data_IF_198936243080
#
_entry.id   IF_198936243080
#
_cell.length_a   1.000
_cell.length_b   1.000
_cell.length_c   1.000
_cell.angle_alpha   90.00
_cell.angle_beta   90.00
_cell.angle_gamma   90.00
#
_symmetry.space_group_name_H-M   'P 1'
#
loop_
_entity.id
_entity.type
_entity.pdbx_description
1 polymer ?
#
# COMPACT_ATOMS: atom_id res chain seq x y z
N UNK A 1 41.21 -30.73 7.92
CA UNK A 1 40.35 -30.03 9.33
C UNK A 1 40.08 -28.27 8.83
N UNK A 2 38.99 -27.98 8.30
CA UNK A 2 38.29 -26.87 8.09
C UNK A 2 37.48 -26.22 9.61
N UNK A 3 37.66 -25.05 10.18
CA UNK A 3 37.43 -24.73 11.28
C UNK A 3 36.19 -24.36 10.96
N UNK A 4 35.15 -24.70 11.33
CA UNK A 4 33.61 -24.43 11.16
C UNK A 4 33.56 -23.48 12.49
N UNK A 5 34.04 -21.98 11.80
CA UNK A 5 33.36 -20.83 12.30
C UNK A 5 32.10 -20.53 12.18
N UNK A 6 31.80 -20.94 14.07
CA UNK A 6 30.48 -21.06 14.77
C UNK A 6 30.06 -19.17 14.73
N UNK A 7 28.95 -19.14 14.26
CA UNK A 7 28.34 -17.85 13.79
C UNK A 7 28.01 -17.50 12.18
N UNK A 8 28.02 -17.68 11.41
CA UNK A 8 27.56 -17.48 9.96
C UNK A 8 26.10 -17.43 10.05
N UNK A 9 25.67 -16.02 9.74
CA UNK A 9 24.23 -16.01 9.33
C UNK A 9 23.82 -16.92 8.28
N UNK A 10 22.15 -17.69 8.63
CA UNK A 10 21.65 -18.97 7.19
C UNK A 10 21.97 -18.01 6.21
N UNK A 11 22.78 -18.76 4.92
CA UNK A 11 22.50 -17.85 3.96
C UNK A 11 21.43 -18.07 3.57
N UNK A 12 21.12 -16.84 2.46
CA UNK A 12 20.08 -16.06 1.78
C UNK A 12 19.16 -17.39 0.85
N UNK A 13 20.04 -18.23 0.25
CA UNK A 13 19.03 -19.29 -0.38
C UNK A 13 18.45 -19.93 0.59
N UNK A 14 18.62 -20.28 1.52
CA UNK A 14 17.61 -20.96 2.51
C UNK A 14 16.81 -19.82 3.19
N UNK A 15 16.84 -18.70 2.99
CA UNK A 15 15.71 -17.73 3.91
C UNK A 15 14.69 -17.62 3.20
N UNK A 16 14.94 -17.44 1.81
CA UNK A 16 14.44 -16.58 0.54
C UNK A 16 13.33 -17.47 -0.81
N UNK A 17 12.50 -17.54 -1.25
CA UNK A 17 12.04 -18.38 -2.19
C UNK A 17 13.09 -18.02 -3.40
N UNK A 18 12.85 -18.83 -4.14
CA UNK A 18 13.95 -19.87 -5.22
C UNK A 18 13.83 -18.17 -6.56
N UNK A 19 12.64 -18.14 -7.24
CA UNK A 19 11.80 -17.73 -8.62
C UNK A 19 12.29 -17.14 -9.09
N UNK A 20 13.79 -15.61 -8.50
CA UNK A 20 14.48 -15.21 -9.41
C UNK A 20 15.72 -15.14 -9.34
N UNK A 21 16.03 -15.91 -8.92
CA UNK A 21 17.45 -17.16 -9.49
C UNK A 21 17.50 -18.29 -10.17
N UNK A 22 15.74 -19.09 -10.03
CA UNK A 22 15.72 -19.61 -11.36
C UNK A 22 15.27 -19.65 -12.59
N UNK A 23 14.93 -18.21 -12.21
CA UNK A 23 14.45 -17.46 -13.78
C UNK A 23 16.03 -16.95 -14.25
N UNK A 24 16.99 -16.37 -13.29
CA UNK A 24 18.05 -15.90 -14.06
C UNK A 24 19.16 -17.28 -14.64
N UNK A 25 18.95 -18.65 -13.87
CA UNK A 25 19.76 -19.94 -14.29
C UNK A 25 18.98 -19.93 -15.85
N UNK A 26 17.61 -20.01 -15.92
CA UNK A 26 16.95 -20.33 -17.59
C UNK A 26 17.46 -19.03 -18.09
N UNK A 27 17.38 -18.33 -18.22
CA UNK A 27 17.86 -16.45 -19.12
C UNK A 27 19.20 -17.06 -19.66
N UNK A 28 20.09 -16.97 -18.56
CA UNK A 28 21.49 -17.85 -18.61
C UNK A 28 21.67 -18.83 -19.88
N UNK A 29 20.92 -19.54 -19.65
CA UNK A 29 21.18 -21.22 -20.34
C UNK A 29 21.66 -22.16 -19.51
N UNK A 30 22.11 -22.12 -18.36
CA UNK A 30 22.79 -22.63 -17.36
C UNK A 30 22.28 -24.34 -16.99
N UNK A 31 21.45 -24.51 -17.72
CA UNK A 31 20.67 -26.09 -17.58
C UNK A 31 19.65 -25.77 -16.62
N UNK A 32 19.70 -27.04 -16.29
CA UNK A 32 18.33 -27.56 -15.51
C UNK A 32 18.40 -26.99 -13.89
N UNK A 33 17.34 -26.34 -13.52
CA UNK A 33 17.62 -25.36 -12.50
C UNK A 33 17.91 -25.79 -11.06
N UNK A 34 17.52 -27.50 -10.83
CA UNK A 34 18.01 -28.31 -9.29
C UNK A 34 19.34 -28.77 -9.31
N UNK A 35 19.81 -28.88 -10.85
CA UNK A 35 21.14 -29.08 -11.54
C UNK A 35 21.79 -28.44 -11.29
N UNK A 36 21.87 -26.94 -11.50
CA UNK A 36 23.05 -25.86 -11.66
C UNK A 36 22.93 -25.75 -10.04
N UNK A 37 21.88 -25.80 -9.31
CA UNK A 37 21.34 -24.97 -8.09
C UNK A 37 22.56 -26.13 -7.14
N UNK A 38 22.39 -27.39 -7.49
CA UNK A 38 23.00 -28.54 -6.72
C UNK A 38 24.68 -28.41 -6.78
N UNK A 39 24.99 -27.64 -7.49
CA UNK A 39 26.49 -27.15 -7.50
C UNK A 39 27.22 -26.10 -6.57
N UNK A 40 26.11 -25.28 -6.05
CA UNK A 40 26.41 -24.09 -4.95
C UNK A 40 27.07 -24.62 -3.56
N UNK A 41 27.45 -23.67 -2.91
CA UNK A 41 29.01 -24.16 -2.19
C UNK A 41 28.02 -24.62 -0.52
N UNK A 42 26.72 -24.53 -0.77
CA UNK A 42 25.58 -25.18 0.11
C UNK A 42 24.80 -25.09 -0.62
N UNK A 43 24.02 -25.83 -1.44
CA UNK A 43 22.97 -25.91 -2.00
C UNK A 43 21.45 -25.94 -1.63
N UNK A 44 20.56 -25.36 -1.90
CA UNK A 44 19.11 -25.27 -1.47
C UNK A 44 18.64 -26.51 -0.98
N UNK A 45 17.41 -26.56 -0.18
CA UNK A 45 16.21 -27.80 0.21
C UNK A 45 15.86 -27.95 -1.07
N UNK A 46 15.83 -29.36 -1.48
CA UNK A 46 14.80 -29.93 -3.07
C UNK A 46 13.42 -29.27 -2.65
N UNK A 47 13.19 -29.16 -1.77
CA UNK A 47 11.77 -28.81 -1.64
C UNK A 47 11.50 -27.62 -1.83
N UNK A 48 12.37 -26.63 -2.10
CA UNK A 48 12.31 -25.30 -2.42
C UNK A 48 12.99 -25.09 -3.67
N UNK A 49 13.41 -25.77 -4.02
CA UNK A 49 14.04 -26.02 -5.75
C UNK A 49 12.35 -26.55 -6.71
N UNK A 50 11.84 -27.63 -6.00
CA UNK A 50 10.66 -28.20 -6.48
C UNK A 50 9.51 -26.95 -6.54
N UNK A 51 9.01 -26.21 -5.49
CA UNK A 51 8.23 -25.18 -5.59
C UNK A 51 8.81 -24.31 -6.18
N UNK A 52 9.70 -23.58 -6.54
CA UNK A 52 9.92 -22.26 -7.36
C UNK A 52 9.78 -22.79 -8.73
N UNK A 53 10.30 -24.40 -9.09
CA UNK A 53 9.59 -24.60 -10.27
C UNK A 53 8.54 -24.65 -10.80
N UNK A 54 7.65 -25.49 -9.62
CA UNK A 54 5.93 -25.34 -9.86
C UNK A 54 5.53 -24.03 -9.65
N UNK A 55 5.85 -23.22 -9.04
CA UNK A 55 5.37 -21.66 -8.71
C UNK A 55 5.79 -20.94 -10.24
N UNK A 56 7.04 -20.80 -10.81
CA UNK A 56 7.33 -20.62 -12.50
C UNK A 56 6.80 -21.23 -13.33
N UNK A 57 6.26 -22.37 -12.97
CA UNK A 57 5.34 -23.38 -14.17
C UNK A 57 3.96 -22.66 -14.32
N UNK A 58 3.34 -22.48 -12.88
CA UNK A 58 1.66 -21.84 -12.69
C UNK A 58 1.83 -20.04 -12.93
N UNK A 59 2.55 -19.40 -13.17
CA UNK A 59 2.82 -18.17 -13.84
C UNK A 59 2.91 -18.05 -15.08
N UNK A 60 2.97 -19.23 -15.97
CA UNK A 60 3.24 -19.57 -17.27
C UNK A 60 4.76 -18.88 -17.43
N UNK A 61 5.93 -18.74 -16.98
CA UNK A 61 7.17 -18.20 -16.84
C UNK A 61 7.95 -19.54 -17.50
N UNK A 62 7.81 -20.49 -17.46
CA UNK A 62 8.36 -21.69 -18.04
C UNK A 62 7.15 -21.95 -18.86
N UNK A 63 7.40 -23.38 -19.57
CA UNK A 63 6.44 -24.10 -20.54
C UNK A 63 6.68 -25.01 -19.79
N UNK A 64 6.09 -26.62 -20.91
CA UNK A 64 5.84 -28.10 -20.35
C UNK A 64 7.62 -28.82 -20.56
N UNK A 65 8.21 -28.17 -21.04
CA UNK A 65 9.60 -28.47 -20.53
C UNK A 65 10.76 -27.96 -19.95
N UNK A 66 9.80 -26.90 -19.15
CA UNK A 66 10.80 -26.20 -18.18
C UNK A 66 11.45 -25.02 -19.16
N UNK A 67 11.12 -24.66 -20.14
CA UNK A 67 11.85 -23.54 -21.24
C UNK A 67 11.01 -22.07 -20.69
N UNK A 68 12.16 -20.83 -21.12
CA UNK A 68 11.41 -19.82 -20.76
C UNK A 68 10.53 -18.91 -21.92
N UNK A 69 9.17 -19.22 -21.20
CA UNK A 69 8.28 -18.31 -22.18
C UNK A 69 8.13 -16.93 -22.42
N UNK A 70 7.81 -16.25 -23.68
CA UNK A 70 7.70 -14.67 -23.68
C UNK A 70 7.46 -14.24 -22.17
N UNK A 71 6.76 -14.24 -21.68
CA UNK A 71 6.48 -14.20 -20.36
C UNK A 71 7.53 -13.66 -19.67
N UNK A 72 8.21 -15.27 -19.15
CA UNK A 72 9.37 -15.44 -18.74
C UNK A 72 10.37 -14.78 -18.98
N UNK A 73 11.03 -14.77 -19.77
CA UNK A 73 11.72 -13.73 -20.60
C UNK A 73 11.80 -12.40 -20.29
N UNK A 74 10.61 -11.97 -19.66
CA UNK A 74 10.45 -10.24 -19.43
C UNK A 74 10.52 -10.55 -18.12
N UNK A 75 9.98 -11.58 -16.96
CA UNK A 75 10.05 -11.30 -15.77
C UNK A 75 11.71 -11.61 -15.51
N UNK A 76 12.34 -12.43 -16.16
CA UNK A 76 14.14 -12.89 -15.79
C UNK A 76 14.68 -11.42 -16.04
N UNK A 77 14.07 -10.65 -16.69
CA UNK A 77 14.93 -8.99 -16.59
C UNK A 77 14.49 -8.24 -15.31
N UNK A 78 13.30 -8.41 -14.60
CA UNK A 78 12.64 -7.75 -13.35
C UNK A 78 13.16 -8.46 -12.16
N UNK A 79 14.01 -7.31 -11.46
CA UNK A 79 14.24 -7.16 -10.12
C UNK A 79 13.69 -7.77 -9.13
N UNK A 80 12.56 -8.43 -9.47
CA UNK A 80 11.80 -8.33 -8.28
C UNK A 80 10.80 -9.71 -8.35
N UNK A 81 10.21 -10.35 -7.50
CA UNK A 81 9.47 -11.42 -7.27
C UNK A 81 8.57 -11.57 -8.54
N UNK A 82 8.16 -12.75 -9.35
CA UNK A 82 8.17 -12.96 -10.60
C UNK A 82 6.66 -12.64 -10.59
N UNK A 83 5.80 -13.27 -9.87
CA UNK A 83 4.41 -12.86 -9.55
C UNK A 83 4.12 -10.86 -9.38
N UNK A 84 5.08 -10.26 -8.81
CA UNK A 84 5.18 -8.62 -9.00
C UNK A 84 4.88 -8.37 -10.25
N UNK A 85 6.49 -9.29 -11.33
CA UNK A 85 6.42 -8.75 -12.39
C UNK A 85 5.27 -8.89 -13.39
N UNK A 86 4.50 -10.04 -13.28
CA UNK A 86 3.31 -10.69 -14.25
C UNK A 86 2.10 -9.64 -13.55
N UNK A 87 1.86 -9.16 -12.78
CA UNK A 87 1.04 -8.20 -11.91
C UNK A 87 1.56 -6.39 -12.60
N UNK A 88 2.53 -6.40 -13.01
CA UNK A 88 2.91 -4.68 -13.91
C UNK A 88 2.94 -5.42 -15.23
N UNK A 89 2.91 -6.13 -15.66
CA UNK A 89 2.23 -6.54 -17.31
C UNK A 89 1.28 -6.64 -17.13
N UNK A 90 0.18 -7.37 -16.34
CA UNK A 90 -1.35 -6.60 -16.56
C UNK A 90 -1.48 -5.24 -15.86
N UNK A 91 -0.80 -4.55 -15.06
CA UNK A 91 -0.97 -3.20 -15.16
C UNK A 91 -0.78 -2.51 -16.40
N UNK A 92 0.50 -2.89 -17.33
CA UNK A 92 0.09 -1.89 -19.00
C UNK A 92 -1.34 -2.44 -19.16
N UNK A 93 -1.69 -3.51 -19.56
CA UNK A 93 -2.63 -3.50 -20.19
C UNK A 93 -4.08 -3.12 -19.48
N UNK A 94 -4.15 -2.96 -18.16
CA UNK A 94 -5.21 -1.58 -18.00
C UNK A 94 -4.93 0.03 -17.62
N UNK A 95 -3.47 0.03 -18.63
CA UNK A 95 -3.57 1.25 -18.36
C UNK A 95 -3.28 1.84 -16.96
N UNK A 96 -2.57 1.15 -15.83
CA UNK A 96 -1.90 1.70 -14.49
C UNK A 96 -0.89 1.15 -14.72
N UNK A 97 -0.20 1.01 -14.76
CA UNK A 97 1.18 0.19 -14.95
C UNK A 97 2.27 1.24 -14.40
N UNK A 98 2.27 2.56 -14.41
CA UNK A 98 3.07 3.32 -13.06
C UNK A 98 2.97 3.02 -11.64
N UNK A 99 1.16 2.80 -11.64
CA UNK A 99 1.27 2.68 -10.31
C UNK A 99 1.64 1.47 -9.53
N UNK A 100 1.36 0.51 -10.99
CA UNK A 100 1.71 -1.16 -10.59
C UNK A 100 3.31 -1.02 -10.08
N UNK A 101 4.25 -0.64 -10.80
CA UNK A 101 5.67 0.00 -10.74
C UNK A 101 6.07 0.68 -9.50
N UNK A 102 5.33 1.24 -8.72
CA UNK A 102 5.87 2.36 -7.50
C UNK A 102 5.35 1.25 -6.68
N UNK A 103 4.47 0.54 -6.56
CA UNK A 103 4.21 -0.64 -5.69
C UNK A 103 4.91 -1.34 -5.42
N UNK A 104 5.31 -2.01 -6.39
CA UNK A 104 6.56 -2.97 -6.80
C UNK A 104 7.96 -2.93 -6.61
N UNK A 105 8.32 -1.13 -6.84
CA UNK A 105 9.66 -0.72 -6.30
C UNK A 105 9.48 -0.89 -4.74
N UNK A 106 8.30 -0.39 -4.07
CA UNK A 106 8.44 -0.40 -2.82
C UNK A 106 8.65 -0.98 -2.01
N UNK A 107 8.07 -2.05 -2.52
CA UNK A 107 9.03 -3.77 -1.86
C UNK A 107 10.08 -4.19 -1.49
N UNK A 108 11.17 -3.41 -2.30
CA UNK A 108 12.34 -3.52 -2.14
C UNK A 108 13.04 -3.00 -0.85
N UNK A 109 12.21 -1.93 -0.85
CA UNK A 109 13.02 -1.05 0.56
C UNK A 109 11.76 -0.66 1.69
N UNK A 110 12.47 -0.58 3.17
CA UNK A 110 11.51 -0.13 4.11
C UNK A 110 10.58 1.04 3.99
N UNK A 111 9.33 0.52 4.72
CA UNK A 111 8.26 1.62 4.21
C UNK A 111 8.75 2.74 4.84
N UNK A 112 8.14 4.46 3.90
CA UNK A 112 8.72 5.88 3.83
C UNK A 112 8.40 6.05 5.59
N UNK A 113 7.04 5.83 5.78
CA UNK A 113 6.55 6.47 7.49
C UNK A 113 7.59 6.14 8.86
N UNK A 114 7.94 7.55 8.88
CA UNK A 114 8.90 7.35 10.50
C UNK A 114 7.86 7.22 11.65
N UNK A 115 7.68 6.12 12.34
CA UNK A 115 7.05 6.28 13.36
C UNK A 115 7.50 5.47 14.40
N UNK A 116 8.80 4.99 14.44
CA UNK A 116 9.33 4.78 15.49
C UNK A 116 8.76 3.71 16.88
N UNK A 117 8.53 2.51 15.97
CA UNK A 117 7.80 1.04 16.42
C UNK A 117 6.60 1.92 17.07
N UNK A 118 6.47 2.98 16.98
CA UNK A 118 4.38 2.85 17.47
C UNK A 118 3.50 2.92 16.23
N UNK A 119 2.27 2.86 16.39
CA UNK A 119 1.25 2.63 15.73
C UNK A 119 1.16 4.02 14.24
N UNK A 120 0.92 3.74 13.05
CA UNK A 120 1.33 4.71 12.18
C UNK A 120 0.00 5.90 12.55
N UNK A 121 0.54 7.33 12.67
CA UNK A 121 -0.35 8.76 13.45
C UNK A 121 -1.77 8.79 12.06
N UNK A 122 -2.56 9.84 12.23
CA UNK A 122 -3.21 10.50 11.72
C UNK A 122 -2.92 10.71 10.46
N UNK A 123 -1.99 11.81 10.04
CA UNK A 123 -0.96 12.32 9.64
C UNK A 123 -0.72 10.78 8.10
N UNK A 124 -0.53 9.82 8.52
CA UNK A 124 0.16 8.73 7.92
C UNK A 124 -1.07 7.73 7.20
N UNK A 125 -2.60 7.73 8.08
CA UNK A 125 -3.96 7.10 7.75
C UNK A 125 -4.35 8.30 6.84
N UNK A 126 -4.29 9.20 6.91
CA UNK A 126 -5.03 10.18 5.85
C UNK A 126 -4.36 9.73 4.54
N UNK A 127 -3.07 9.78 3.86
CA UNK A 127 -3.11 9.03 2.27
C UNK A 127 -4.41 7.85 1.97
N UNK A 128 -4.34 6.91 3.33
CA UNK A 128 -5.20 5.49 3.02
C UNK A 128 -6.99 5.99 2.57
N UNK A 129 -6.64 7.20 2.91
CA UNK A 129 -8.00 7.94 2.71
C UNK A 129 -9.31 7.09 2.91
N UNK A 130 -9.84 6.49 2.35
CA UNK A 130 -11.19 5.60 2.74
C UNK A 130 -11.46 4.05 2.55
N UNK A 131 -10.36 3.72 2.04
CA UNK A 131 -9.67 2.73 1.08
C UNK A 131 -8.60 1.71 1.46
N UNK A 132 -8.70 1.82 2.93
CA UNK A 132 -7.97 0.47 3.88
C UNK A 132 -7.06 0.10 3.75
N UNK A 133 -6.19 0.54 2.63
CA UNK A 133 -4.73 0.17 2.21
C UNK A 133 -3.60 0.83 2.42
N UNK A 134 -2.43 0.51 2.92
CA UNK A 134 -1.37 0.55 2.93
C UNK A 134 -0.73 0.82 1.75
N UNK A 135 -0.92 0.33 0.66
CA UNK A 135 -0.40 0.31 -0.74
C UNK A 135 -1.03 1.56 -1.76
N UNK A 136 -2.31 2.02 -1.09
CA UNK A 136 -2.95 3.20 -1.53
C UNK A 136 -2.34 4.32 -0.90
N UNK A 137 -1.73 4.29 0.57
CA UNK A 137 -1.32 5.20 1.21
C UNK A 137 0.40 5.65 0.70
N UNK A 138 0.79 4.69 0.19
CA UNK A 138 1.84 4.62 -0.32
C UNK A 138 1.96 5.59 -1.71
N UNK A 139 1.00 5.28 -2.32
CA UNK A 139 0.61 5.47 -3.58
C UNK A 139 0.27 7.17 -3.58
N UNK A 140 -0.61 7.31 -2.65
CA UNK A 140 -0.98 9.25 -2.31
C UNK A 140 -0.07 9.35 -1.57
N UNK A 141 1.43 9.42 -0.79
CA UNK A 141 2.41 9.79 -0.59
C UNK A 141 2.96 10.06 -1.86
N UNK A 142 3.47 8.99 -2.59
CA UNK A 142 3.95 9.16 -3.93
C UNK A 142 3.93 10.34 -4.60
N UNK A 143 2.37 10.62 -5.08
CA UNK A 143 1.84 11.71 -5.40
C UNK A 143 1.92 13.09 -5.45
N UNK A 144 1.97 12.55 -3.61
CA UNK A 144 1.79 14.44 -3.15
C UNK A 144 3.64 14.46 -2.87
N UNK A 145 4.57 13.85 -2.49
CA UNK A 145 5.51 14.18 -2.59
C UNK A 145 6.05 14.05 -4.11
N UNK A 146 5.81 13.88 -5.18
CA UNK A 146 6.63 14.02 -6.44
C UNK A 146 5.77 15.32 -6.60
N UNK A 147 4.64 15.86 -6.08
CA UNK A 147 4.21 17.21 -6.67
C UNK A 147 5.11 18.21 -5.82
N UNK A 148 5.81 17.75 -4.54
CA UNK A 148 6.07 18.99 -3.38
C UNK A 148 8.06 18.65 -4.01
N UNK A 149 8.47 18.03 -4.68
CA UNK A 149 9.81 17.88 -5.24
C UNK A 149 9.69 18.96 -6.55
N UNK A 150 9.15 19.01 -6.85
CA UNK A 150 8.79 19.72 -7.99
C UNK A 150 8.99 21.97 -7.48
N UNK A 151 8.74 21.87 -6.68
CA UNK A 151 9.29 23.02 -5.63
C UNK A 151 10.44 23.08 -4.99
N UNK A 152 11.72 22.12 -5.51
CA UNK A 152 13.06 22.12 -5.35
C UNK A 152 12.81 21.49 -3.82
N UNK A 153 14.54 21.42 -3.42
CA UNK A 153 15.32 20.45 -2.51
C UNK A 153 14.14 20.92 -1.07
N UNK A 154 13.99 22.45 -0.97
CA UNK A 154 13.57 23.00 0.38
C UNK A 154 12.23 22.72 0.47
N UNK A 155 11.36 22.73 -0.87
CA UNK A 155 9.89 22.19 -0.60
C UNK A 155 9.82 20.66 0.13
N UNK A 156 10.65 19.90 -1.05
CA UNK A 156 10.90 18.56 -0.84
C UNK A 156 10.94 17.92 1.33
N UNK A 157 12.30 18.72 1.63
CA UNK A 157 12.54 18.68 2.84
C UNK A 157 10.89 18.88 3.86
N UNK A 158 10.55 20.02 3.35
CA UNK A 158 9.29 20.69 4.55
C UNK A 158 8.46 19.75 4.54
N UNK A 159 7.86 19.22 3.29
CA UNK A 159 7.30 17.89 3.01
C UNK A 159 7.45 16.59 3.51
N UNK A 160 8.60 16.44 3.49
CA UNK A 160 8.87 15.19 4.44
C UNK A 160 9.25 15.21 6.01
N UNK A 161 9.52 15.99 6.33
CA UNK A 161 9.45 16.83 8.07
C UNK A 161 7.79 16.72 8.33
N UNK A 162 7.07 17.69 7.57
CA UNK A 162 5.73 17.90 7.90
C UNK A 162 4.76 16.13 7.90
N UNK A 163 5.25 15.77 6.77
CA UNK A 163 4.75 14.15 6.98
C UNK A 163 5.28 13.17 7.51
N UNK A 164 6.41 13.26 8.56
CA UNK A 164 7.07 12.64 9.19
C UNK A 164 7.43 10.88 7.84
N UNK A 165 8.15 11.59 7.05
CA UNK A 165 8.77 10.71 5.67
C UNK A 165 10.20 10.68 5.12
N UNK A 166 10.68 9.10 5.18
CA UNK A 166 12.17 8.88 5.18
C UNK A 166 11.87 9.51 3.56
N UNK A 167 12.80 10.70 3.19
CA UNK A 167 12.99 11.48 1.91
C UNK A 167 14.03 9.86 1.08
N UNK A 168 14.76 9.50 1.83
CA UNK A 168 15.90 8.29 1.32
C UNK A 168 15.33 7.35 0.62
N UNK A 169 14.28 6.94 1.36
CA UNK A 169 13.08 6.29 1.01
C UNK A 169 12.67 6.25 -0.49
N UNK A 170 12.00 7.56 -0.42
CA UNK A 170 10.98 7.90 -1.50
C UNK A 170 11.76 8.33 -2.92
N UNK A 171 13.00 8.63 -2.60
CA UNK A 171 14.09 8.69 -3.59
C UNK A 171 14.72 7.52 -4.42
N UNK A 172 14.71 6.58 -3.93
CA UNK A 172 15.36 5.17 -4.06
C UNK A 172 14.32 4.13 -4.53
N UNK A 173 13.18 4.42 -4.08
CA UNK A 173 11.93 3.79 -4.53
C UNK A 173 11.72 4.59 -5.36
N UNK A 174 11.52 5.74 -6.15
CA UNK A 174 11.20 6.43 -7.54
C UNK A 174 12.63 5.97 -8.36
N UNK A 175 13.53 5.69 -8.17
CA UNK A 175 14.71 5.15 -9.03
C UNK A 175 14.94 4.28 -9.22
N UNK A 176 13.97 3.22 -8.75
CA UNK A 176 13.78 2.00 -8.79
C UNK A 176 12.86 1.48 -9.73
N UNK A 177 11.55 2.10 -9.11
CA UNK A 177 10.55 2.81 -10.29
C UNK A 177 11.09 3.19 -11.60
N UNK A 178 11.72 3.87 -12.16
CA UNK A 178 12.02 4.26 -12.88
C UNK A 178 12.72 3.14 -13.89
N UNK A 179 13.79 2.41 -13.21
CA UNK A 179 14.11 0.94 -13.45
C UNK A 179 13.12 0.11 -14.09
N UNK A 180 12.38 -0.50 -12.96
CA UNK A 180 11.24 -1.01 -13.81
C UNK A 180 10.42 -0.73 -15.00
N UNK A 181 10.23 0.81 -14.93
CA UNK A 181 9.76 0.92 -16.39
C UNK A 181 10.61 0.72 -17.59
N UNK A 182 11.47 1.20 -17.29
CA UNK A 182 13.20 1.16 -18.18
C UNK A 182 12.89 -0.04 -18.89
N UNK A 183 12.99 -0.88 -18.01
CA UNK A 183 12.89 -2.80 -18.55
C UNK A 183 11.54 -3.17 -19.22
N UNK A 184 10.10 -2.78 -18.68
CA UNK A 184 8.83 -2.50 -19.57
C UNK A 184 8.98 -2.25 -20.99
N UNK A 185 9.64 -0.85 -20.90
CA UNK A 185 9.72 0.34 -22.18
C UNK A 185 10.48 -0.64 -23.30
N UNK A 186 11.67 -1.04 -22.93
CA UNK A 186 12.96 -1.69 -23.68
C UNK A 186 12.87 -3.35 -23.92
N UNK A 187 11.23 -3.78 -23.51
CA UNK A 187 10.55 -5.15 -23.81
C UNK A 187 9.70 -5.09 -24.80
N UNK A 188 9.48 -3.51 -25.75
CA UNK A 188 8.43 -2.91 -26.11
C UNK A 188 7.04 -2.49 -25.40
N UNK A 189 6.63 -2.47 -24.44
CA UNK A 189 5.44 -2.29 -23.29
C UNK A 189 5.18 -0.35 -24.01
N UNK A 190 4.10 0.09 -24.30
CA UNK A 190 3.60 1.40 -24.87
C UNK A 190 3.69 2.19 -23.48
N UNK A 191 4.86 3.54 -23.88
CA UNK A 191 4.52 4.20 -23.19
C UNK A 191 3.66 4.74 -21.85
N UNK A 192 2.68 5.16 -23.04
CA UNK A 192 1.57 5.21 -22.79
C UNK A 192 0.67 4.48 -21.37
N UNK A 193 1.32 3.03 -21.66
CA UNK A 193 0.23 2.11 -20.31
C UNK A 193 1.20 2.69 -19.15
N UNK A 194 2.47 3.08 -19.27
CA UNK A 194 3.39 3.97 -18.25
C UNK A 194 2.99 5.01 -17.72
N UNK A 195 2.60 6.04 -18.15
CA UNK A 195 1.88 7.15 -17.97
C UNK A 195 1.93 7.41 -16.17
N UNK A 196 1.89 7.90 -15.52
CA UNK A 196 1.86 8.53 -14.13
C UNK A 196 0.35 9.22 -13.98
N UNK A 197 -0.77 8.24 -13.03
CA UNK A 197 -1.76 8.82 -12.70
C UNK A 197 -2.02 9.32 -11.60
N UNK A 198 -3.24 10.57 -11.54
CA UNK A 198 -3.43 11.20 -10.23
C UNK A 198 -4.88 10.16 -9.98
N UNK A 199 -4.70 9.82 -8.72
CA UNK A 199 -5.57 8.50 -8.03
C UNK A 199 -6.67 9.93 -6.86
N UNK A 200 -7.81 9.08 -6.71
CA UNK A 200 -8.58 9.46 -5.45
C UNK A 200 -8.76 8.46 -4.46
N UNK A 201 -8.52 8.95 -3.50
CA UNK A 201 -8.18 8.23 -2.52
C UNK A 201 -9.50 8.00 -1.15
N UNK A 202 -10.15 8.84 -1.91
CA UNK A 202 -11.77 8.84 -1.08
C UNK A 202 -13.09 8.67 -1.62
N UNK A 203 -13.05 9.03 -2.50
CA UNK A 203 -14.34 8.96 -3.91
C UNK A 203 -13.98 7.64 -4.75
N UNK A 204 -15.09 7.78 -5.81
CA UNK A 204 -14.91 6.49 -6.94
C UNK A 204 -13.89 6.76 -7.60
N UNK A 205 -13.26 5.41 -8.25
CA UNK A 205 -11.94 5.58 -8.98
C UNK A 205 -11.62 4.31 -9.36
N UNK A 206 -11.91 4.26 -10.65
CA UNK A 206 -12.06 2.84 -11.69
C UNK A 206 -10.56 2.38 -11.23
N UNK A 207 -9.71 3.12 -11.48
CA UNK A 207 -8.22 2.97 -12.26
C UNK A 207 -7.62 2.44 -10.37
N UNK A 208 -7.64 2.76 -9.86
CA UNK A 208 -7.38 2.67 -8.26
C UNK A 208 -7.93 0.92 -8.09
N UNK A 209 -8.91 0.96 -8.52
CA UNK A 209 -10.31 -0.27 -8.08
C UNK A 209 -9.16 -1.37 -8.44
N UNK A 210 -8.77 -0.93 -10.36
CA UNK A 210 -8.54 -2.27 -10.76
C UNK A 210 -6.63 -2.54 -10.14
N UNK A 211 -5.93 -1.29 -9.87
CA UNK A 211 -5.20 -1.42 -8.98
C UNK A 211 -5.05 -2.35 -7.41
N UNK A 212 -5.86 -2.23 -7.08
CA UNK A 212 -6.18 -3.06 -5.72
C UNK A 212 -6.75 -4.44 -6.25
N UNK A 213 -7.22 -4.71 -7.21
CA UNK A 213 -7.93 -6.17 -8.35
C UNK A 213 -6.37 -6.63 -8.33
N UNK A 214 -5.29 -5.91 -9.06
CA UNK A 214 -4.03 -6.43 -8.96
C UNK A 214 -3.23 -6.60 -8.30
N UNK A 215 -3.43 -5.99 -7.00
CA UNK A 215 -2.75 -6.62 -5.92
C UNK A 215 -3.44 -7.81 -5.06
N UNK A 216 -4.72 -8.14 -5.49
CA UNK A 216 -4.68 -9.08 -4.71
C UNK A 216 -4.64 -10.30 -5.96
N UNK A 217 -3.95 -10.00 -7.29
CA UNK A 217 -2.98 -10.76 -7.67
C UNK A 217 -1.60 -11.10 -7.48
N UNK A 218 -0.94 -9.90 -7.14
CA UNK A 218 0.33 -10.13 -6.98
C UNK A 218 0.55 -10.70 -5.44
N UNK A 219 0.05 -10.32 -4.87
CA UNK A 219 0.04 -10.67 -3.15
C UNK A 219 -0.52 -12.35 -2.51
N UNK A 220 -1.22 -12.96 -3.85
CA UNK A 220 -1.68 -14.18 -3.72
C UNK A 220 -0.46 -14.98 -3.36
N UNK A 221 -0.63 -16.09 -2.72
CA UNK A 221 -1.32 -16.53 -1.61
C UNK A 221 -1.44 -15.48 -0.16
N UNK A 222 -0.96 -14.51 0.01
CA UNK A 222 -0.95 -13.65 1.43
C UNK A 222 -2.40 -13.27 1.52
N UNK A 223 -3.45 -13.73 1.25
CA UNK A 223 -4.55 -13.51 1.45
C UNK A 223 -5.22 -13.63 3.32
N UNK A 224 -5.96 -12.50 3.63
CA UNK A 224 -6.25 -12.86 5.15
C UNK A 224 -7.66 -12.44 5.33
N UNK A 225 -8.83 -12.33 6.37
CA UNK A 225 -10.07 -13.07 7.06
C UNK A 225 -9.48 -12.02 8.57
N UNK A 226 -10.11 -10.40 8.57
CA UNK A 226 -10.38 -9.71 10.12
C UNK A 226 -11.74 -10.67 10.61
N UNK A 227 -10.95 -10.90 12.03
CA UNK A 227 -11.98 -11.16 13.45
C UNK A 227 -12.45 -10.23 13.70
N UNK A 228 -11.35 -9.93 14.58
CA UNK A 228 -11.67 -8.71 15.49
C UNK A 228 -10.77 -7.89 16.17
N UNK A 229 -10.56 -6.71 16.61
CA UNK A 229 -9.55 -5.74 16.95
C UNK A 229 -8.26 -5.82 16.19
N UNK A 230 -7.28 -6.30 16.58
CA UNK A 230 -6.21 -6.95 15.57
C UNK A 230 -5.56 -8.00 14.85
N UNK A 231 -6.46 -9.11 15.55
CA UNK A 231 -6.62 -10.39 15.44
C UNK A 231 -7.17 -10.43 13.49
N UNK A 232 -6.38 -11.37 12.96
CA UNK A 232 -6.81 -12.14 11.78
C UNK A 232 -5.82 -13.61 11.58
N UNK A 233 -7.07 -14.14 10.55
CA UNK A 233 -7.06 -15.50 9.77
C UNK A 233 -5.94 -15.51 8.54
N UNK A 234 -4.61 -16.18 8.69
CA UNK A 234 -4.16 -16.29 7.23
C UNK A 234 -4.65 -17.63 6.55
N UNK A 235 -4.65 -17.82 5.23
CA UNK A 235 -4.89 -18.80 4.59
C UNK A 235 -4.40 -20.36 5.00
N UNK A 236 -3.65 -20.53 5.70
CA UNK A 236 -2.85 -21.30 6.70
C UNK A 236 -3.84 -21.76 7.62
N UNK A 237 -4.75 -21.54 7.63
CA UNK A 237 -5.23 -21.57 9.03
C UNK A 237 -5.14 -20.39 10.44
N UNK A 238 -4.11 -20.17 10.22
CA UNK A 238 -3.43 -19.87 11.86
C UNK A 238 -3.97 -18.15 11.95
N UNK A 239 -3.76 -17.75 13.20
CA UNK A 239 -4.13 -16.51 13.40
C UNK A 239 -3.12 -16.09 13.63
N UNK A 240 -2.93 -14.28 13.31
CA UNK A 240 -1.80 -13.23 13.26
C UNK A 240 -2.75 -12.20 13.65
N UNK A 241 -1.74 -10.64 13.51
CA UNK A 241 -2.09 -9.23 14.09
C UNK A 241 -1.94 -8.35 12.77
N UNK A 242 -2.42 -7.40 12.99
CA UNK A 242 -2.42 -6.27 11.87
C UNK A 242 -1.16 -5.47 12.75
N UNK A 243 -0.19 -5.83 12.05
CA UNK A 243 0.88 -4.81 12.13
C UNK A 243 1.14 -3.40 12.57
N UNK A 244 1.35 -3.14 13.50
CA UNK A 244 1.49 -1.71 13.97
C UNK A 244 1.58 -0.52 12.89
N UNK A 245 2.47 -0.55 11.97
CA UNK A 245 2.81 -0.01 10.52
C UNK A 245 2.16 -0.05 9.81
N UNK A 246 0.82 -0.61 9.77
CA UNK A 246 -0.18 -0.89 8.70
C UNK A 246 -1.14 0.28 9.23
N UNK A 247 -1.56 1.00 8.38
CA UNK A 247 -2.83 2.32 8.55
C UNK A 247 -4.17 1.44 8.89
N UNK A 248 -4.39 -0.36 8.89
CA UNK A 248 -5.46 -0.95 9.75
C UNK A 248 -4.88 -1.24 10.35
N UNK A 249 -3.98 -0.90 11.64
CA UNK A 249 -3.74 -1.22 12.70
C UNK A 249 -5.18 -0.34 13.64
N UNK A 250 -5.81 -0.78 14.50
CA UNK A 250 -6.58 0.33 15.10
C UNK A 250 -5.62 0.92 16.15
N UNK A 251 -6.42 2.11 16.68
CA UNK A 251 -5.60 3.38 17.38
C UNK A 251 -5.80 2.68 18.91
N UNK A 252 -7.12 2.46 18.88
CA UNK A 252 -7.63 1.35 20.65
C UNK A 252 -7.95 0.66 21.02
N UNK A 253 -8.53 0.05 21.75
CA UNK A 253 -8.91 -2.05 21.69
C UNK A 253 -10.12 -1.80 21.48
N UNK A 254 -11.41 -0.36 20.67
CA UNK A 254 -12.49 -0.62 19.98
C UNK A 254 -12.18 -1.34 18.49
N UNK A 255 -12.98 -1.67 18.22
CA UNK A 255 -13.22 -2.68 16.88
C UNK A 255 -13.62 -1.67 15.95
N UNK A 256 -12.24 -1.56 15.16
CA UNK A 256 -12.39 -0.58 13.65
C UNK A 256 -13.51 -1.43 12.72
N UNK A 257 -14.33 -1.23 12.29
CA UNK A 257 -15.34 -2.20 11.73
C UNK A 257 -15.18 -1.70 10.06
N UNK A 258 -14.58 -2.72 9.46
CA UNK A 258 -14.00 -2.39 8.12
C UNK A 258 -15.49 -2.71 7.04
N UNK A 259 -15.48 -2.24 5.62
CA UNK A 259 -16.47 -2.98 4.49
C UNK A 259 -16.83 -3.98 4.09
N UNK A 260 -15.72 -4.48 4.27
CA UNK A 260 -14.81 -6.30 3.62
C UNK A 260 -14.25 -6.66 4.99
N UNK A 261 -14.27 -7.63 5.30
CA UNK A 261 -13.39 -8.33 6.09
C UNK A 261 -12.51 -8.83 5.69
N UNK A 262 -12.14 -8.98 4.07
CA UNK A 262 -10.91 -9.29 3.34
C UNK A 262 -9.75 -8.53 2.92
N UNK A 263 -8.61 -9.13 3.16
CA UNK A 263 -7.36 -8.25 2.80
C UNK A 263 -6.47 -8.92 2.73
N UNK A 264 -5.78 -8.65 1.75
CA UNK A 264 -4.15 -8.88 0.87
C UNK A 264 -3.21 -8.35 1.92
N UNK A 265 -2.23 -9.21 2.19
CA UNK A 265 -0.56 -8.54 2.26
C UNK A 265 0.18 -8.68 1.95
N UNK A 266 1.37 -7.93 2.16
CA UNK A 266 2.77 -8.65 1.65
C UNK A 266 3.81 -9.02 2.27
N UNK A 267 3.72 -9.29 3.62
CA UNK A 267 4.66 -10.28 4.04
C UNK A 267 3.61 -10.51 5.98
N UNK A 268 4.21 -11.51 6.13
CA UNK A 268 4.15 -12.31 7.88
C UNK A 268 5.27 -11.86 8.44
N UNK A 269 5.75 -10.77 9.35
CA UNK A 269 6.84 -10.42 10.20
C UNK A 269 6.39 -11.71 11.60
N UNK A 270 7.38 -12.07 12.10
CA UNK A 270 7.31 -13.03 13.67
C UNK A 270 8.40 -11.99 14.51
N UNK A 271 7.62 -11.36 15.34
CA UNK A 271 8.58 -11.06 16.48
C UNK A 271 8.08 -11.18 17.49
N UNK A 272 7.01 -11.14 18.60
CA UNK A 272 6.54 -11.61 19.93
C UNK A 272 5.57 -12.56 19.60
N UNK A 273 4.67 -11.45 18.17
CA UNK A 273 3.54 -12.43 17.76
C UNK A 273 3.75 -12.63 15.77
N UNK A 274 3.24 -13.32 15.42
CA UNK A 274 3.04 -13.63 14.16
C UNK A 274 2.04 -12.21 13.96
N UNK A 275 2.58 -11.38 13.05
CA UNK A 275 1.91 -9.87 12.25
C UNK A 275 2.09 -10.11 10.59
N UNK A 276 1.22 -9.25 9.71
CA UNK A 276 0.80 -9.23 8.61
C UNK A 276 1.16 -7.62 8.22
N UNK A 277 2.25 -7.30 7.39
CA UNK A 277 2.67 -6.01 7.53
C UNK A 277 1.62 -5.70 6.05
N UNK A 278 1.57 -4.41 5.42
CA UNK A 278 1.26 -3.74 3.95
C UNK A 278 -0.19 -4.45 3.28
N UNK A 279 -0.94 -4.07 4.18
CA UNK A 279 -2.62 -4.67 3.96
C UNK A 279 -3.03 -3.88 3.38
N UNK A 280 -3.88 -4.54 2.44
CA UNK A 280 -5.14 -3.95 1.35
C UNK A 280 -6.87 -4.76 1.87
N UNK A 281 -7.62 -3.42 1.81
CA UNK A 281 -8.68 -4.49 2.30
C UNK A 281 -9.27 -4.46 0.52
N UNK A 282 -9.74 -5.72 0.26
CA UNK A 282 -10.01 -6.49 -1.10
C UNK A 282 -11.70 -6.66 -1.08
N UNK A 283 -12.56 -6.63 -1.84
CA UNK A 283 -13.96 -7.06 -2.35
C UNK A 283 -13.25 -9.05 -2.74
N UNK A 284 -14.78 -9.67 -1.81
CA UNK A 284 -14.88 -10.90 -2.64
C UNK A 284 -14.65 -11.02 -3.60
N UNK A 285 -15.31 -10.41 -4.88
CA UNK A 285 -15.03 -10.55 -6.02
C UNK A 285 -13.97 -10.35 -7.07
N UNK A 286 -12.90 -9.38 -6.04
CA UNK A 286 -11.75 -9.15 -6.40
C UNK A 286 -10.84 -10.71 -6.14
N UNK A 287 -10.96 -11.08 -4.63
CA UNK A 287 -10.44 -12.47 -4.53
C UNK A 287 -11.27 -13.50 -5.66
N UNK A 288 -12.02 -13.61 -6.04
CA UNK A 288 -12.53 -14.29 -7.23
C UNK A 288 -12.42 -13.81 -8.37
N UNK A 289 -11.84 -12.68 -9.04
CA UNK A 289 -11.15 -12.78 -9.96
C UNK A 289 -9.74 -12.99 -10.04
N UNK A 290 -8.93 -12.90 -9.01
CA UNK A 290 -7.35 -12.75 -8.96
C UNK A 290 -6.51 -13.61 -7.66
N UNK A 291 -7.90 -13.64 -6.72
CA UNK A 291 -6.89 -13.80 -5.03
C UNK A 291 -7.30 -15.94 -4.88
N UNK A 292 -7.60 -16.66 -5.66
CA UNK A 292 -7.61 -17.99 -5.08
C UNK A 292 -6.63 -18.64 -6.71
N UNK A 293 -6.93 -20.07 -5.99
CA UNK A 293 -6.27 -20.79 -6.90
C UNK A 293 -7.41 -22.22 -7.16
N UNK A 294 -8.07 -22.62 -6.31
CA UNK A 294 -8.95 -23.19 -7.13
C UNK A 294 -10.25 -22.87 -6.14
N UNK A 295 -11.72 -23.15 -6.99
CA UNK A 295 -13.02 -22.42 -6.73
C UNK A 295 -13.78 -23.78 -6.83
N UNK A 296 -14.88 -24.16 -6.00
CA UNK A 296 -15.92 -24.93 -5.85
C UNK A 296 -16.95 -24.57 -5.77
N UNK A 297 -18.16 -25.12 -6.21
CA UNK A 297 -19.53 -24.46 -6.10
C UNK A 297 -20.19 -25.89 -5.73
N UNK A 298 -21.79 -25.41 -4.70
CA UNK A 298 -22.91 -26.28 -4.50
C UNK A 298 -23.93 -25.83 -5.46
N UNK A 299 -23.60 -24.56 -5.42
CA UNK A 299 -24.88 -24.30 -6.24
C UNK A 299 -25.20 -22.72 -5.90
N UNK A 300 -25.00 -22.44 -4.41
CA UNK A 300 -25.67 -21.26 -3.74
C UNK A 300 -24.26 -20.72 -3.06
N UNK A 301 -23.16 -21.33 -3.08
CA UNK A 301 -22.12 -21.14 -2.12
C UNK A 301 -20.91 -21.61 -3.10
N UNK A 302 -20.25 -20.35 -3.33
CA UNK A 302 -18.59 -20.49 -4.08
C UNK A 302 -17.54 -21.02 -2.66
N UNK A 303 -17.40 -21.52 -3.01
CA UNK A 303 -15.78 -21.91 -1.86
C UNK A 303 -14.23 -21.97 -2.52
N UNK A 304 -13.63 -20.61 -2.21
CA UNK A 304 -12.31 -20.25 -2.76
C UNK A 304 -11.04 -20.85 -1.83
N UNK A 305 -10.40 -21.51 -1.93
CA UNK A 305 -9.52 -22.87 -1.51
C UNK A 305 -9.56 -23.26 -0.38
N UNK A 306 -10.42 -23.65 -0.53
CA UNK A 306 -11.21 -24.36 0.68
C UNK A 306 -11.94 -24.06 1.89
N UNK A 307 -11.36 -22.52 1.75
CA UNK A 307 -11.79 -21.74 3.54
C UNK A 307 -12.60 -20.79 3.23
N UNK A 308 -12.56 -19.61 2.09
CA UNK A 308 -13.69 -18.36 1.40
C UNK A 308 -14.70 -18.73 0.93
N UNK A 309 -15.99 -18.68 2.11
CA UNK A 309 -17.31 -19.42 1.44
C UNK A 309 -18.31 -18.00 1.21
N UNK A 310 -18.68 -17.79 0.28
CA UNK A 310 -19.37 -16.61 -0.78
C UNK A 310 -20.44 -16.79 -1.33
N UNK A 311 -21.67 -16.48 -0.74
CA UNK A 311 -22.45 -16.88 -0.61
C UNK A 311 -23.23 -16.14 -2.30
N UNK A 312 -23.58 -16.84 -3.32
CA UNK A 312 -23.47 -16.28 -4.52
C UNK A 312 -24.17 -17.24 -5.78
N UNK A 313 -24.74 -16.60 -6.93
CA UNK A 313 -25.55 -17.63 -7.86
C UNK A 313 -24.13 -18.28 -8.51
N UNK A 314 -23.95 -19.74 -8.75
CA UNK A 314 -22.96 -20.45 -9.90
C UNK A 314 -22.79 -19.67 -11.07
N UNK A 315 -23.96 -19.45 -11.62
CA UNK A 315 -23.54 -18.99 -13.18
C UNK A 315 -23.00 -17.51 -12.87
N UNK A 316 -22.98 -16.78 -12.00
CA UNK A 316 -22.11 -15.74 -11.97
C UNK A 316 -21.00 -15.63 -11.17
N UNK A 317 -20.70 -17.04 -10.84
CA UNK A 317 -19.38 -17.07 -10.40
C UNK A 317 -18.91 -17.40 -11.57
N UNK A 318 -18.72 -18.38 -12.40
CA UNK A 318 -18.77 -19.03 -13.88
C UNK A 318 -17.90 -18.16 -14.57
N UNK A 319 -19.30 -16.98 -14.78
CA UNK A 319 -18.92 -16.15 -15.95
C UNK A 319 -17.77 -14.77 -14.87
N UNK A 320 -17.57 -15.29 -13.82
CA UNK A 320 -16.25 -13.91 -13.12
C UNK A 320 -14.89 -15.02 -13.46
N UNK A 321 -15.45 -16.35 -13.20
CA UNK A 321 -14.05 -17.19 -12.80
C UNK A 321 -13.53 -17.24 -14.72
N UNK A 322 -14.46 -17.43 -15.92
CA UNK A 322 -14.04 -17.36 -17.05
C UNK A 322 -13.01 -16.80 -17.70
N UNK A 323 -13.44 -14.96 -17.09
CA UNK A 323 -12.56 -13.94 -17.25
C UNK A 323 -10.84 -14.17 -16.99
N UNK A 324 -10.43 -15.46 -15.98
CA UNK A 324 -9.62 -15.36 -15.65
C UNK A 324 -8.56 -16.05 -16.67
N UNK A 325 -9.20 -17.17 -17.18
CA UNK A 325 -8.52 -17.51 -18.58
C UNK A 325 -8.90 -16.71 -19.99
N UNK A 326 -9.36 -16.06 -20.00
CA UNK A 326 -9.57 -14.99 -20.59
C UNK A 326 -8.36 -14.02 -20.62
N UNK A 327 -7.94 -13.26 -19.87
CA UNK A 327 -6.88 -12.38 -19.21
C UNK A 327 -5.86 -13.12 -19.31
N UNK A 328 -5.49 -14.21 -19.17
CA UNK A 328 -4.22 -15.00 -18.90
C UNK A 328 -3.90 -15.44 -20.67
N UNK A 329 -4.50 -15.28 -21.45
CA UNK A 329 -4.39 -15.79 -22.54
C UNK A 329 -3.96 -14.15 -23.45
N UNK A 330 -4.65 -13.21 -23.44
CA UNK A 330 -4.27 -11.95 -23.29
C UNK A 330 -3.16 -11.52 -22.90
N UNK A 331 -2.61 -11.65 -21.91
CA UNK A 331 -0.78 -11.88 -20.92
C UNK A 331 -0.08 -12.83 -22.21
N UNK A 332 -0.44 -14.11 -22.45
CA UNK A 332 0.02 -14.56 -23.47
C UNK A 332 0.47 -14.36 -25.05
N UNK A 333 -0.59 -13.21 -25.10
CA UNK A 333 -0.54 -12.09 -26.59
C UNK A 333 0.55 -10.92 -26.03
N UNK A 334 0.16 -10.28 -25.61
CA UNK A 334 1.15 -9.19 -24.84
C UNK A 334 2.38 -9.69 -24.62
N UNK A 335 2.57 -10.60 -23.74
CA UNK A 335 3.94 -11.06 -23.86
C UNK A 335 4.89 -11.34 -24.77
N UNK A 336 4.20 -11.88 -26.28
CA UNK A 336 5.41 -11.79 -28.14
C UNK A 336 5.06 -10.96 -28.51
N UNK A 337 3.81 -9.87 -28.14
CA UNK A 337 4.08 -8.72 -29.22
C UNK A 337 3.28 -7.42 -27.89
N UNK A 338 4.08 -6.52 -27.19
CA UNK A 338 3.61 -5.61 -26.21
C UNK A 338 2.65 -4.43 -27.00
N UNK A 339 3.17 -4.11 -28.14
CA UNK A 339 2.87 -3.07 -28.95
C UNK A 339 1.10 -3.54 -28.83
N UNK A 340 0.16 -4.30 -28.94
CA UNK A 340 -0.79 -4.74 -29.56
C UNK A 340 -1.78 -3.68 -28.10
N UNK A 341 -1.42 -3.46 -26.85
CA UNK A 341 -2.15 -2.67 -25.83
C UNK A 341 -3.08 -1.47 -26.59
N UNK A 342 -1.91 -1.22 -27.32
CA UNK A 342 -2.62 0.36 -28.14
C UNK A 342 -3.28 -0.04 -28.88
N UNK A 343 -3.52 -1.29 -29.44
CA UNK A 343 -4.66 -2.01 -30.40
C UNK A 343 -5.56 -2.80 -29.96
N UNK A 344 -5.59 -2.79 -29.47
CA UNK A 344 -6.31 -4.26 -28.52
C UNK A 344 -7.94 -4.46 -29.35
N UNK A 345 -8.37 -5.40 -30.11
CA UNK A 345 -9.80 -5.73 -30.13
C UNK A 345 -10.86 -5.33 -29.33
N UNK A 346 -11.92 -5.30 -30.26
CA UNK A 346 -13.39 -5.40 -29.50
C UNK A 346 -13.68 -6.04 -28.08
N UNK A 347 -13.27 -7.20 -28.09
CA UNK A 347 -13.77 -8.61 -27.61
C UNK A 347 -13.05 -8.33 -26.56
N UNK A 348 -11.34 -7.75 -26.71
CA UNK A 348 -10.89 -7.50 -25.21
C UNK A 348 -10.90 -6.42 -24.47
N UNK A 349 -11.02 -5.25 -25.38
CA UNK A 349 -11.63 -3.98 -24.41
C UNK A 349 -12.84 -3.96 -24.03
N UNK A 350 -13.63 -4.98 -24.79
CA UNK A 350 -14.70 -5.44 -23.49
C UNK A 350 -14.59 -6.57 -22.68
N UNK A 351 -14.00 -7.05 -22.40
CA UNK A 351 -13.24 -8.37 -21.33
C UNK A 351 -12.50 -6.68 -20.04
N UNK A 352 -11.84 -5.94 -20.38
CA UNK A 352 -10.97 -5.49 -19.88
C UNK A 352 -12.03 -4.17 -18.56
N UNK A 353 -13.11 -3.84 -19.92
CA UNK A 353 -14.33 -2.98 -18.80
C UNK A 353 -14.97 -3.77 -18.06
N UNK A 354 -15.13 -5.28 -18.39
CA UNK A 354 -16.08 -5.95 -17.60
C UNK A 354 -15.42 -6.43 -16.36
N UNK A 355 -14.19 -6.37 -16.31
CA UNK A 355 -12.97 -6.54 -14.68
C UNK A 355 -13.16 -5.41 -14.53
N UNK A 356 -12.51 -4.25 -15.12
CA UNK A 356 -12.47 -3.24 -14.41
C UNK A 356 -14.16 -2.22 -13.44
N UNK A 357 -15.26 -3.27 -14.29
CA UNK A 357 -16.24 -2.73 -13.47
C UNK A 357 -16.83 -3.94 -12.39
N UNK A 358 -15.85 -5.50 -12.41
CA UNK A 358 -16.34 -6.30 -11.39
C UNK A 358 -15.29 -5.66 -10.05
N UNK A 359 -13.95 -4.51 -10.18
CA UNK A 359 -13.11 -4.18 -9.69
C UNK A 359 -13.59 -3.42 -8.45
N UNK A 360 -14.39 -2.44 -9.16
CA UNK A 360 -15.28 -1.93 -8.28
C UNK A 360 -16.01 -2.48 -6.58
N UNK A 361 -15.39 -2.11 -5.31
CA UNK A 361 -16.02 -2.38 -4.36
C UNK A 361 -17.84 -2.25 -4.54
N UNK A 362 -18.00 -1.55 -4.75
CA UNK A 362 -19.85 -1.59 -4.65
C UNK A 362 -20.71 -2.75 -5.83
N UNK A 363 -19.67 -2.93 -6.96
CA UNK A 363 -20.00 -4.32 -7.61
C UNK A 363 -20.13 -5.75 -6.37
N UNK A 364 -19.59 -5.64 -5.52
CA UNK A 364 -19.68 -6.44 -3.86
C UNK A 364 -20.59 -6.13 -3.37
N UNK A 365 -21.28 -4.75 -3.64
CA UNK A 365 -21.79 -4.61 -2.85
C UNK A 365 -21.73 -3.58 -1.30
N UNK A 366 -20.14 -3.25 -1.19
CA UNK A 366 -19.36 -2.42 -0.43
C UNK A 366 -19.77 -1.24 -0.73
N UNK A 367 -19.97 -0.40 -0.05
CA UNK A 367 -19.95 1.05 0.04
C UNK A 367 -18.85 1.77 1.05
N UNK A 368 -17.50 2.12 0.81
CA UNK A 368 -16.41 2.68 1.25
C UNK A 368 -16.85 3.76 1.91
N UNK A 369 -17.51 4.40 1.02
CA UNK A 369 -18.31 5.96 1.78
C UNK A 369 -18.96 5.91 3.40
N UNK A 370 -19.52 5.20 3.40
CA UNK A 370 -20.01 4.75 4.81
C UNK A 370 -19.07 4.53 6.32
N UNK A 371 -18.38 3.98 6.11
CA UNK A 371 -16.97 4.09 6.99
C UNK A 371 -15.91 5.16 6.63
N UNK A 372 -16.53 5.98 5.78
CA UNK A 372 -14.97 6.55 5.02
C UNK A 372 -14.74 8.65 5.68
N UNK A 373 -15.62 8.78 6.41
CA UNK A 373 -15.04 10.24 6.63
C UNK A 373 -14.21 10.35 7.97
N UNK A 374 -13.14 9.63 7.72
CA UNK A 374 -12.16 9.50 8.84
C UNK A 374 -10.85 10.40 8.00
N UNK A 375 -10.97 11.68 7.26
CA UNK A 375 -10.15 12.61 7.48
C UNK A 375 -9.89 12.90 8.73
N UNK A 376 -8.82 12.27 9.37
CA UNK A 376 -8.40 12.82 10.61
C UNK A 376 -7.69 13.81 10.68
N UNK A 377 -7.60 14.57 11.64
CA UNK A 377 -7.20 16.21 11.58
C UNK A 377 -5.41 15.90 11.61
N UNK A 378 -4.49 16.41 10.95
CA UNK A 378 -3.27 15.89 11.05
C UNK A 378 -2.42 16.00 12.54
N UNK A 379 -3.30 15.53 13.44
CA UNK A 379 -3.01 15.44 14.94
C UNK A 379 -2.53 16.83 15.62
N UNK A 380 -2.63 16.44 17.29
CA UNK A 380 -1.36 17.93 17.45
C UNK A 380 -0.26 18.41 17.07
N UNK A 381 -0.05 19.64 16.54
CA UNK A 381 1.53 19.78 15.80
C UNK A 381 2.69 18.86 16.54
N UNK A 382 3.58 18.42 15.99
CA UNK A 382 4.66 18.05 16.54
C UNK A 382 5.11 19.21 17.68
N UNK A 383 5.70 18.86 18.77
CA UNK A 383 6.73 20.02 19.41
C UNK A 383 8.29 19.99 18.25
N UNK A 384 8.23 21.51 18.25
CA UNK A 384 9.51 21.77 17.37
C UNK A 384 10.52 21.00 18.13
N UNK A 385 11.02 20.54 17.45
CA UNK A 385 12.75 19.76 17.51
C UNK A 385 13.61 21.38 17.79
N UNK A 386 14.30 20.97 19.09
CA UNK A 386 15.08 21.96 19.50
C UNK A 386 16.48 22.16 18.02
N UNK A 387 16.48 22.69 17.71
CA UNK A 387 17.64 22.59 16.55
C UNK A 387 18.92 22.76 17.69
N UNK A 388 19.56 21.57 17.47
CA UNK A 388 21.10 21.50 17.64
C UNK A 388 21.80 21.98 16.72
N UNK A 389 21.80 23.72 17.73
CA UNK A 389 22.88 24.71 17.34
C UNK A 389 24.23 23.73 17.47
N UNK A 390 25.13 23.36 16.08
CA UNK A 390 26.21 22.84 16.47
C UNK A 390 26.99 24.12 16.31
N UNK A 391 27.18 24.86 17.47
CA UNK A 391 27.83 25.76 18.08
C UNK A 391 29.07 25.97 18.94
N UNK A 392 29.93 25.08 18.96
CA UNK A 392 30.99 24.56 19.80
C UNK A 392 31.88 26.27 19.86
N UNK A 393 31.55 26.74 20.92
CA UNK A 393 32.25 28.39 20.86
C UNK A 393 32.67 28.95 22.26
N UNK A 394 34.09 28.03 22.76
CA UNK A 394 34.37 28.61 24.09
C UNK A 394 34.74 29.91 24.30
N UNK A 395 33.91 30.42 25.45
CA UNK A 395 34.22 31.67 26.10
C UNK A 395 34.59 31.67 27.12
N UNK A 396 35.40 31.82 28.34
CA UNK A 396 36.44 32.39 28.97
C UNK A 396 34.77 32.66 30.03
N UNK A 397 35.17 31.94 31.44
CA UNK A 397 34.92 32.79 32.77
C UNK A 397 35.37 33.56 33.65
N UNK A 398 34.86 34.74 33.77
CA UNK A 398 34.31 36.32 34.76
C UNK A 398 33.19 36.96 34.23
N UNK A 399 32.63 37.57 35.57
CA UNK A 399 33.25 37.97 36.62
C UNK A 399 32.27 39.22 37.57
N UNK A 400 32.25 39.36 38.87
CA UNK A 400 31.26 39.86 39.59
C UNK A 400 31.53 41.30 39.03
N UNK A 401 30.10 41.66 39.19
CA UNK A 401 30.18 43.41 39.33
C UNK A 401 28.69 43.77 39.54
N UNK A 402 28.68 45.13 40.25
CA UNK A 402 27.45 45.91 40.84
C UNK A 402 26.96 46.56 40.52
N UNK A 403 25.63 47.08 40.69
CA UNK A 403 25.01 48.84 40.46
C UNK A 403 24.09 48.86 39.08
N UNK A 404 23.05 49.67 38.58
CA UNK A 404 22.35 50.26 39.88
C UNK A 404 21.57 51.63 39.29
N UNK A 405 20.52 51.49 39.20
CA UNK A 405 19.50 53.04 39.15
C UNK A 405 19.29 53.95 38.31
N UNK A 406 18.33 54.34 38.19
CA UNK A 406 17.67 55.98 37.65
C UNK A 406 17.11 55.66 36.01
N UNK A 407 15.48 55.91 36.03
CA UNK A 407 14.57 57.08 35.71
C UNK A 407 15.50 58.40 34.83
N UNK A 408 13.87 58.41 34.09
CA UNK A 408 13.89 59.45 33.16
C UNK A 408 14.12 59.96 31.79
N UNK A 409 14.01 60.67 30.59
CA UNK A 409 12.73 61.45 31.20
C UNK A 409 12.41 62.55 30.00
N UNK A 410 11.24 62.28 28.30
CA UNK A 410 11.21 63.53 27.52
C UNK A 410 12.45 64.39 26.72
N UNK A 411 11.05 64.66 25.73
CA UNK A 411 11.97 65.59 24.64
C UNK A 411 12.37 64.39 23.11
N UNK A 412 11.93 64.90 22.19
CA UNK A 412 11.27 65.97 21.40
C UNK A 412 12.63 66.61 20.26
N UNK A 413 12.13 66.68 18.91
CA UNK A 413 11.34 66.54 18.12
C UNK A 413 12.00 66.84 16.76
N UNK A 414 11.28 67.50 16.08
CA UNK A 414 11.45 67.62 14.14
C UNK A 414 11.96 66.77 13.11
N UNK A 415 11.95 66.89 11.94
CA UNK A 415 10.84 67.20 11.22
C UNK A 415 11.81 67.02 9.85
N UNK A 416 10.83 66.39 8.49
CA UNK A 416 11.49 66.35 7.40
C UNK A 416 10.90 65.27 6.71
N UNK A 417 10.13 65.68 5.80
CA UNK A 417 9.39 64.78 4.17
C UNK A 417 9.16 66.04 3.41
N UNK A 418 9.16 65.12 2.18
CA UNK A 418 8.68 65.32 1.19
C UNK A 418 8.56 64.67 0.10
N UNK A 419 6.96 64.45 -0.14
CA UNK A 419 6.51 64.08 -1.15
C UNK A 419 7.34 63.58 -2.55
N UNK A 420 6.64 62.68 -3.56
CA UNK A 420 5.81 61.98 -3.61
C UNK A 420 5.67 61.29 -5.43
N UNK A 421 4.50 60.71 -5.40
CA UNK A 421 4.19 60.07 -6.92
C UNK A 421 4.92 58.84 -7.30
N UNK A 422 4.19 58.03 -8.27
CA UNK A 422 3.00 57.61 -8.29
C UNK A 422 3.12 56.13 -9.33
N UNK A 423 2.19 55.21 -9.51
CA UNK A 423 1.81 54.06 -10.82
C UNK A 423 1.40 53.00 -9.62
N UNK A 424 -0.08 52.84 -9.39
CA UNK A 424 -0.91 52.67 -10.13
C UNK A 424 -1.12 50.94 -11.14
N UNK A 425 -1.88 50.47 -10.19
CA UNK A 425 -2.35 49.22 -10.72
C UNK A 425 -3.66 49.22 -11.01
N UNK A 426 -4.01 49.07 -12.21
CA UNK A 426 -5.40 48.98 -12.79
C UNK A 426 -6.89 47.65 -13.02
N UNK A 427 -7.49 47.68 -12.12
CA UNK A 427 -8.00 46.97 -11.92
C UNK A 427 -10.09 47.47 -11.83
N UNK A 428 -10.75 47.49 -12.73
CA UNK A 428 -12.50 47.17 -12.64
C UNK A 428 -12.53 45.90 -12.93
N UNK A 429 -13.52 45.43 -12.41
CA UNK A 429 -14.98 45.32 -12.04
C UNK A 429 -15.93 45.00 -13.21
N UNK A 430 -17.11 44.35 -13.43
CA UNK A 430 -18.21 44.34 -12.17
C UNK A 430 -19.19 42.95 -13.09
N UNK A 431 -20.34 42.84 -12.23
CA UNK A 431 -20.88 42.52 -10.74
C UNK A 431 -22.39 41.90 -10.87
N UNK A 432 -22.45 41.20 -9.78
CA UNK A 432 -23.80 40.47 -9.31
C UNK A 432 -23.34 39.19 -8.14
N UNK A 433 -24.60 38.84 -7.19
CA UNK A 433 -25.63 39.57 -6.92
C UNK A 433 -26.67 38.48 -6.46
N UNK A 434 -27.36 38.14 -6.43
CA UNK A 434 -27.77 38.39 -4.70
C UNK A 434 -27.39 37.15 -3.44
N UNK A 435 -27.94 36.71 -2.90
CA UNK A 435 -28.87 37.70 -1.15
C UNK A 435 -29.88 36.34 -0.88
N UNK A 436 -30.04 36.84 0.66
CA UNK A 436 -30.97 36.22 1.23
C UNK A 436 -30.21 35.70 2.58
N UNK A 437 -30.63 36.27 3.25
CA UNK A 437 -30.53 35.56 5.05
C UNK A 437 -31.30 35.32 6.05
N UNK A 438 -31.80 34.83 6.13
CA UNK A 438 -33.21 34.48 7.99
C UNK A 438 -32.14 33.81 9.56
N UNK A 439 -32.44 34.76 9.94
CA UNK A 439 -32.23 34.36 11.33
C UNK A 439 -33.72 34.02 12.15
N UNK A 440 -33.69 33.12 12.62
CA UNK A 440 -34.69 32.10 13.25
C UNK A 440 -34.24 32.00 14.81
N UNK A 441 -35.11 32.37 15.69
CA UNK A 441 -34.36 32.11 16.88
C UNK A 441 -35.81 30.84 17.79
N UNK A 442 -35.89 29.98 18.36
CA UNK A 442 -36.62 29.22 19.45
C UNK A 442 -36.47 28.01 19.63
N UNK A 443 -36.40 27.96 21.34
CA UNK A 443 -36.02 26.90 22.27
C UNK A 443 -37.29 26.49 22.52
N UNK A 444 -37.45 25.22 23.07
CA UNK A 444 -38.35 24.84 23.65
C UNK A 444 -37.34 23.81 24.89
N UNK A 445 -38.16 23.59 25.97
CA UNK A 445 -37.98 22.38 27.29
C UNK A 445 -38.26 21.01 26.98
N UNK A 446 -37.76 20.39 27.72
CA UNK A 446 -37.45 19.95 28.84
C UNK A 446 -37.44 18.88 29.93
N UNK A 447 -36.95 18.32 30.39
CA UNK A 447 -37.38 17.21 31.18
C UNK A 447 -36.30 15.85 31.03
N UNK A 448 -35.86 14.82 31.51
CA UNK A 448 -35.23 14.58 33.06
C UNK A 448 -35.77 13.48 33.32
N UNK A 449 -34.67 12.88 34.08
CA UNK A 449 -35.07 11.38 34.95
C UNK A 449 -33.93 10.58 34.69
N UNK A 450 -33.67 9.90 35.67
CA UNK A 450 -33.54 8.26 35.65
C UNK A 450 -31.93 7.89 36.21
N UNK A 451 -31.47 8.53 37.36
CA UNK A 451 -30.49 7.81 37.61
C UNK A 451 -31.29 6.86 39.02
N UNK A 452 -30.99 5.50 38.57
CA UNK A 452 -31.08 4.36 39.93
C UNK A 452 -30.00 3.21 39.76
N UNK A 453 -29.76 3.11 41.30
CA UNK A 453 -29.13 1.78 41.40
C UNK A 453 -29.46 0.39 42.23
N UNK A 454 -28.95 -0.39 41.31
CA UNK A 454 -29.34 -1.77 41.39
C UNK A 454 -27.70 -3.00 42.02
N UNK A 455 -27.52 -2.73 43.35
CA UNK A 455 -26.83 -4.38 43.87
C UNK A 455 -27.97 -5.40 43.81
N UNK A 456 -27.49 -6.64 43.47
CA UNK A 456 -26.99 -7.43 44.43
C UNK A 456 -26.93 -8.63 43.83
N UNK A 457 -25.73 -9.23 44.46
CA UNK A 457 -25.23 -11.65 44.35
C UNK A 457 -25.80 -11.76 43.29
N UNK A 458 -24.79 -13.18 42.87
CA UNK A 458 -24.32 -13.92 43.47
C UNK A 458 -23.98 -15.27 43.07
N UNK A 459 -23.31 -15.76 42.70
CA UNK A 459 -23.31 -17.38 42.29
C UNK A 459 -21.87 -17.30 41.30
N UNK A 460 -21.15 -18.35 42.17
CA UNK A 460 -20.02 -18.84 41.17
C UNK A 460 -20.23 -20.67 40.95
N UNK A 461 -19.92 -21.14 39.55
CA UNK A 461 -19.62 -22.27 39.90
C UNK A 461 -18.29 -22.43 39.01
N UNK A 462 -17.48 -23.70 39.83
CA UNK A 462 -16.36 -24.11 39.34
C UNK A 462 -16.48 -25.61 37.68
N UNK A 463 -16.06 -25.45 37.11
CA UNK A 463 -16.01 -25.68 35.46
C UNK A 463 -14.31 -26.73 36.08
N UNK A 464 -13.88 -27.80 36.35
CA UNK A 464 -12.81 -28.35 35.98
C UNK A 464 -12.84 -29.41 34.52
N UNK A 465 -11.63 -28.85 34.28
CA UNK A 465 -11.48 -29.95 32.63
C UNK A 465 -10.20 -30.77 32.81
N UNK A 466 -10.06 -31.81 33.16
CA UNK A 466 -8.98 -33.12 32.67
C UNK A 466 -8.81 -32.67 31.30
N UNK A 467 -7.49 -33.45 30.51
CA UNK A 467 -6.75 -34.06 31.06
C UNK A 467 -6.88 -35.26 30.33
N UNK A 468 -6.70 -35.57 29.05
CA UNK A 468 -5.82 -36.64 28.13
C UNK A 468 -5.38 -36.02 27.26
#
# INVERSE_FOLDING_TARGET
MVVRSVHSQTPEMFRTPLHEIALSIKLLRLGGIGQFLAKAIEPPPLDAVIEAEHTLRELDALDTNDELTPLGRILARLPIEPRLGKMMIMGCIFYVGDAVCTISAATCFPEPFVSEGKRLGYVHRNFAGNRFSDHVALLSVFQAWDNARMGGENAENRFCEYKRLNMATLRMTWEAKVQLKEILVNSGFPEESLMTQVFNNTGPDNNLDVVISLLAFGLYPNVCFHKEKRKILTTEGRNALIHKSSVNCPFSSQDMKYPSPFFVFGEKIRTRAISAKAMTLVSPLQLLLFGSKKVVSDGEIITLDDWIKLRMPHNAAACIISLRAAMEALVVEVTKNPEIISELDHVNKQMLNVISEISKPLAAGINLAVGGNMRFGDGPRPPKMARYDSGGGYRGRSGTGYRGGYQGGSGGGYRGGYNSYRGASGGRGYSGGAGGGFRGSGGFQGSGGGYQTGRNRGGGFRGRWTGY
#
